data_IF_603133097480
#
_entry.id   IF_603133097480
#
_cell.length_a   1.000
_cell.length_b   1.000
_cell.length_c   1.000
_cell.angle_alpha   90.00
_cell.angle_beta   90.00
_cell.angle_gamma   90.00
#
_symmetry.space_group_name_H-M   'P 1'
#
loop_
_entity.id
_entity.type
_entity.pdbx_description
1 polymer ?
#
# COMPACT_ATOMS: atom_id res chain seq x y z
N UNK A 1 -3.22 -5.43 -0.15
CA UNK A 1 -2.17 -4.56 -0.57
C UNK A 1 -2.18 -4.20 -1.75
N UNK A 2 -3.26 -4.27 -2.48
CA UNK A 2 -3.69 -3.55 -3.76
C UNK A 2 -3.32 -1.49 -3.58
N UNK A 3 -4.74 -1.54 -2.60
CA UNK A 3 -3.81 0.13 -2.28
C UNK A 3 -3.18 0.61 -1.60
N UNK A 4 -2.50 -0.03 -1.11
CA UNK A 4 -1.19 0.00 -1.21
C UNK A 4 0.02 0.38 -1.68
N UNK A 5 -0.02 -0.52 -2.73
CA UNK A 5 0.52 -0.09 -4.28
C UNK A 5 0.10 0.77 -5.12
N UNK A 6 -1.17 1.04 -5.03
CA UNK A 6 -1.53 2.68 -5.68
C UNK A 6 -1.12 3.70 -4.57
N UNK A 7 -1.04 3.90 -3.90
CA UNK A 7 -0.47 4.84 -2.67
C UNK A 7 1.00 5.04 -2.69
N UNK A 8 1.71 3.54 -2.67
CA UNK A 8 3.26 3.81 -3.10
C UNK A 8 3.55 4.71 -4.76
N UNK A 9 2.57 4.08 -5.95
CA UNK A 9 2.61 4.46 -7.16
C UNK A 9 2.45 6.62 -7.03
N UNK A 10 1.14 7.01 -6.23
CA UNK A 10 0.92 8.22 -6.48
C UNK A 10 1.83 8.79 -5.40
N UNK A 11 2.66 8.22 -4.44
CA UNK A 11 3.61 9.15 -3.63
C UNK A 11 5.12 9.50 -4.88
N UNK A 12 5.22 8.07 -4.96
CA UNK A 12 5.76 8.29 -6.59
C UNK A 12 6.00 9.22 -7.42
N UNK A 13 4.74 9.59 -8.15
CA UNK A 13 4.40 10.15 -9.14
C UNK A 13 4.56 11.49 -8.94
N UNK A 14 3.74 12.18 -7.43
CA UNK A 14 4.60 13.50 -6.95
C UNK A 14 5.91 13.56 -6.74
N UNK A 15 6.66 12.63 -5.90
CA UNK A 15 7.89 13.34 -5.96
C UNK A 15 8.43 13.08 -7.02
N UNK A 16 8.70 12.40 -7.81
CA UNK A 16 9.24 12.67 -9.44
C UNK A 16 8.69 13.72 -10.32
N UNK A 17 7.73 14.30 -10.02
CA UNK A 17 7.43 15.72 -10.45
C UNK A 17 7.87 16.87 -10.10
N UNK A 18 8.37 17.07 -8.62
CA UNK A 18 9.20 17.67 -7.97
C UNK A 18 10.97 17.18 -8.33
N UNK A 19 10.96 16.08 -8.12
CA UNK A 19 12.55 15.94 -8.98
C UNK A 19 13.52 16.27 -10.40
N UNK A 20 12.19 16.14 -11.00
CA UNK A 20 12.17 16.00 -12.35
C UNK A 20 12.42 18.39 -12.34
N UNK A 21 11.18 19.16 -11.73
CA UNK A 21 11.76 20.33 -12.01
C UNK A 21 12.78 20.73 -11.07
N UNK A 22 13.96 19.66 -10.43
CA UNK A 22 15.23 20.23 -10.13
C UNK A 22 16.41 19.16 -10.87
N UNK A 23 15.63 18.83 -12.31
CA UNK A 23 16.98 18.46 -13.47
C UNK A 23 17.34 16.75 -12.18
N UNK A 24 16.17 16.12 -11.32
CA UNK A 24 17.14 15.07 -11.03
C UNK A 24 15.91 13.53 -11.56
N UNK A 25 16.35 12.63 -12.84
CA UNK A 25 15.68 12.02 -12.99
C UNK A 25 15.83 10.33 -12.34
N UNK A 26 16.21 10.43 -10.92
CA UNK A 26 16.30 9.10 -10.26
C UNK A 26 15.15 7.96 -10.38
N UNK A 27 13.88 8.58 -10.36
CA UNK A 27 12.94 7.97 -9.86
C UNK A 27 12.14 7.43 -11.30
N UNK A 28 12.34 7.78 -12.61
CA UNK A 28 12.19 7.52 -14.01
C UNK A 28 12.10 5.79 -14.31
N UNK A 29 11.03 5.32 -15.05
CA UNK A 29 11.52 3.61 -14.78
C UNK A 29 11.38 2.29 -13.47
N UNK A 30 11.55 3.57 -12.39
CA UNK A 30 11.36 2.32 -11.43
C UNK A 30 10.04 2.12 -10.43
N UNK A 31 9.01 2.47 -11.25
CA UNK A 31 7.43 1.81 -10.97
C UNK A 31 7.50 0.99 -9.92
N UNK A 32 7.71 -0.08 -11.27
CA UNK A 32 7.23 -1.45 -10.74
C UNK A 32 8.39 -2.01 -9.79
N UNK A 33 9.26 -1.28 -9.41
CA UNK A 33 10.22 -1.82 -8.61
C UNK A 33 9.53 -1.27 -7.37
N UNK A 34 9.36 -0.28 -6.89
CA UNK A 34 8.25 -0.11 -6.16
C UNK A 34 7.04 -1.14 -5.40
N UNK A 35 6.45 -1.55 -6.58
CA UNK A 35 4.89 -2.82 -6.20
C UNK A 35 5.33 -3.65 -6.21
N UNK A 36 6.56 -4.13 -6.60
CA UNK A 36 7.13 -5.72 -5.98
C UNK A 36 7.18 -5.86 -4.51
N UNK A 37 6.78 -7.33 -4.24
CA UNK A 37 7.49 -7.58 -3.26
C UNK A 37 9.30 -7.59 -2.86
N UNK A 38 9.78 -7.44 -2.32
CA UNK A 38 11.04 -7.06 -1.61
C UNK A 38 11.85 -8.17 -2.77
N UNK A 39 11.00 -9.82 -1.99
CA UNK A 39 11.41 -10.80 -2.67
C UNK A 39 11.32 -11.17 -4.22
N UNK A 40 10.55 -10.50 -5.04
CA UNK A 40 10.34 -10.42 -6.16
C UNK A 40 11.30 -9.20 -7.14
N UNK A 41 12.50 -8.87 -6.95
CA UNK A 41 12.88 -8.09 -7.39
C UNK A 41 13.76 -8.71 -8.66
N UNK A 42 13.43 -7.87 -9.86
CA UNK A 42 14.53 -8.65 -10.64
C UNK A 42 15.81 -8.91 -10.36
N UNK A 43 16.79 -9.36 -10.07
CA UNK A 43 18.46 -9.46 -10.13
C UNK A 43 19.00 -8.13 -10.67
N UNK A 44 18.91 -8.13 -12.17
CA UNK A 44 19.54 -7.22 -12.82
C UNK A 44 19.03 -5.72 -12.42
N UNK A 45 17.85 -5.51 -11.62
CA UNK A 45 17.69 -4.15 -10.88
C UNK A 45 18.16 -4.31 -9.59
N UNK A 46 18.60 -5.14 -8.99
CA UNK A 46 18.32 -5.59 -7.72
C UNK A 46 19.37 -4.23 -6.45
N UNK A 47 20.93 -4.18 -7.24
CA UNK A 47 21.39 -3.11 -6.57
C UNK A 47 21.32 -2.13 -6.81
N UNK A 48 20.67 -1.27 -8.25
CA UNK A 48 19.69 -0.29 -8.45
C UNK A 48 18.71 0.50 -7.25
N UNK A 49 17.96 -0.63 -7.00
CA UNK A 49 16.80 -0.82 -6.08
C UNK A 49 17.16 -0.57 -4.51
N UNK A 50 18.41 -1.78 -4.46
CA UNK A 50 18.93 -1.16 -3.32
C UNK A 50 19.57 0.29 -2.76
N UNK A 51 20.19 0.82 -3.89
CA UNK A 51 20.17 1.96 -3.29
C UNK A 51 19.43 3.06 -3.78
N UNK A 52 18.79 3.42 -4.35
CA UNK A 52 17.60 4.18 -4.25
C UNK A 52 16.42 3.76 -3.10
N UNK A 53 16.20 2.34 -2.40
CA UNK A 53 15.48 2.51 -1.51
C UNK A 53 15.55 2.81 -0.27
N UNK A 54 17.09 2.99 0.14
CA UNK A 54 18.19 2.78 0.84
C UNK A 54 18.30 4.94 1.00
N UNK A 55 17.57 5.80 -0.11
CA UNK A 55 17.92 6.87 -0.19
C UNK A 55 16.39 7.64 0.71
N UNK A 56 16.68 9.15 1.19
CA UNK A 56 16.04 9.53 1.61
C UNK A 56 14.39 10.17 0.93
N UNK A 57 14.26 9.56 -0.18
CA UNK A 57 13.09 9.88 -0.95
C UNK A 57 11.93 8.99 0.08
N UNK A 58 10.70 10.07 -0.49
CA UNK A 58 9.39 9.93 0.36
C UNK A 58 8.69 8.07 -0.70
N UNK A 59 9.20 8.00 -1.26
CA UNK A 59 8.83 7.12 -2.65
C UNK A 59 9.57 5.88 -1.55
N UNK A 60 10.44 5.66 -1.33
CA UNK A 60 11.77 4.80 -0.64
C UNK A 60 10.74 4.59 0.48
N UNK A 61 10.01 5.93 1.33
CA UNK A 61 9.46 5.38 2.90
C UNK A 61 8.39 4.96 2.66
N UNK A 62 7.43 5.62 1.50
CA UNK A 62 6.48 4.52 1.18
C UNK A 62 5.93 3.05 0.92
N UNK A 63 6.94 3.24 0.33
CA UNK A 63 7.49 1.27 0.11
C UNK A 63 7.83 0.91 1.40
N UNK A 64 8.74 1.58 2.42
CA UNK A 64 8.94 0.39 3.37
C UNK A 64 7.64 0.08 4.37
N UNK A 65 6.57 1.44 4.34
CA UNK A 65 5.51 1.49 5.03
C UNK A 65 4.60 0.05 4.43
N UNK A 66 4.74 -0.01 3.19
CA UNK A 66 4.18 -1.10 2.35
C UNK A 66 4.58 -1.93 2.96
N UNK A 67 5.74 -2.27 3.04
CA UNK A 67 6.55 -3.97 3.19
C UNK A 67 5.86 -4.34 4.39
N UNK A 68 6.38 -3.61 5.44
CA UNK A 68 6.16 -3.52 6.83
C UNK A 68 4.92 -3.87 7.12
N UNK A 69 3.70 -3.70 6.25
CA UNK A 69 2.62 -3.79 6.68
C UNK A 69 2.13 -5.10 6.40
N UNK A 70 3.22 -6.06 5.46
CA UNK A 70 2.85 -7.59 5.10
C UNK A 70 2.98 -7.69 6.47
N UNK A 71 4.05 -7.50 7.67
CA UNK A 71 4.37 -8.31 8.76
C UNK A 71 2.98 -8.55 9.60
N UNK A 72 2.11 -8.11 9.20
CA UNK A 72 0.89 -7.81 10.20
C UNK A 72 0.45 -9.24 10.46
N UNK A 73 0.19 -10.07 8.80
CA UNK A 73 0.11 -11.43 8.75
C UNK A 73 0.73 -12.39 9.40
N UNK A 74 1.86 -11.98 9.64
CA UNK A 74 3.08 -13.35 10.12
C UNK A 74 2.65 -13.42 11.49
N UNK A 75 1.77 -12.98 12.42
CA UNK A 75 1.72 -12.99 13.58
C UNK A 75 0.71 -14.48 13.91
N UNK A 76 0.84 -15.02 14.93
CA UNK A 76 -0.14 -16.14 15.13
C UNK A 76 -1.25 -15.96 15.65
N UNK A 77 -1.35 -15.06 17.03
CA UNK A 77 -2.09 -14.16 17.96
C UNK A 77 -2.69 -13.04 17.35
N UNK A 78 -4.12 -13.09 17.76
CA UNK A 78 -4.78 -11.66 17.66
C UNK A 78 -4.18 -10.22 18.42
N UNK A 79 -4.12 -10.77 19.60
CA UNK A 79 -3.37 -9.69 20.10
C UNK A 79 -1.96 -9.07 20.18
N UNK A 80 -1.41 -9.68 19.53
CA UNK A 80 -0.20 -9.28 18.99
C UNK A 80 -0.26 -8.60 17.47
N UNK A 81 -1.00 -9.32 16.65
CA UNK A 81 -1.21 -8.48 15.45
C UNK A 81 -1.74 -7.24 15.61
N UNK A 82 -2.92 -6.83 16.70
CA UNK A 82 -3.52 -5.66 17.25
C UNK A 82 -2.24 -4.68 17.79
N UNK A 83 -1.20 -5.05 18.61
CA UNK A 83 -0.15 -4.35 19.03
C UNK A 83 0.69 -3.67 17.66
N UNK A 84 0.92 -4.68 16.77
CA UNK A 84 1.53 -4.32 15.59
C UNK A 84 1.25 -3.79 14.58
N UNK A 85 -0.32 -3.60 15.03
CA UNK A 85 -1.19 -2.85 13.97
C UNK A 85 -0.82 -1.36 14.69
N UNK A 86 -1.19 -0.99 15.54
CA UNK A 86 -1.47 -0.13 16.30
C UNK A 86 0.12 1.08 16.28
N UNK A 87 1.22 0.63 16.06
CA UNK A 87 2.71 0.57 16.02
C UNK A 87 2.55 1.05 13.99
N UNK A 88 2.33 -0.04 13.29
CA UNK A 88 2.15 0.37 11.77
C UNK A 88 1.16 1.22 11.67
N UNK A 89 0.06 1.72 12.01
CA UNK A 89 -1.12 3.11 11.86
C UNK A 89 -0.66 4.09 12.00
N UNK A 90 0.31 4.19 13.26
CA UNK A 90 1.21 5.26 13.88
C UNK A 90 2.39 5.92 12.93
N UNK A 91 2.45 4.83 12.06
CA UNK A 91 3.77 5.04 11.65
C UNK A 91 3.39 5.90 10.29
N UNK A 92 2.29 4.99 9.29
CA UNK A 92 1.65 5.16 8.41
C UNK A 92 0.97 6.36 8.56
N UNK A 93 0.47 7.00 9.48
CA UNK A 93 -0.65 8.37 9.65
C UNK A 93 0.34 9.62 9.66
N UNK A 94 1.29 9.41 10.71
CA UNK A 94 2.56 10.26 10.90
C UNK A 94 3.90 10.12 9.18
N UNK A 95 3.39 9.80 8.87
CA UNK A 95 4.53 9.76 7.55
C UNK A 95 4.33 10.96 6.53
N UNK A 96 3.90 11.86 6.77
CA UNK A 96 3.05 13.02 5.81
C UNK A 96 3.01 12.77 4.40
N UNK A 97 2.87 11.80 3.90
CA UNK A 97 2.11 11.34 3.03
C UNK A 97 0.56 11.28 2.28
N UNK A 98 -0.05 12.09 2.27
CA UNK A 98 -1.55 11.77 1.81
C UNK A 98 -1.87 10.74 1.58
N UNK A 99 -1.72 9.84 0.22
CA UNK A 99 -2.34 8.57 -0.21
C UNK A 99 -1.76 7.35 0.87
N UNK A 100 -0.31 7.68 1.35
CA UNK A 100 -0.31 6.57 2.32
C UNK A 100 -1.51 6.67 3.98
N UNK A 101 -1.49 7.72 4.25
CA UNK A 101 -2.41 7.99 5.40
C UNK A 101 -3.89 7.77 5.09
N UNK A 102 -4.58 8.05 3.72
CA UNK A 102 -5.89 7.48 3.47
C UNK A 102 -6.02 6.21 3.37
N UNK A 103 -5.12 4.94 3.32
CA UNK A 103 -4.94 3.83 3.19
C UNK A 103 -4.85 3.31 4.81
N UNK A 104 -4.15 3.79 5.58
CA UNK A 104 -4.00 3.66 6.73
C UNK A 104 -5.36 3.75 7.59
N UNK A 105 -5.78 4.84 7.06
CA UNK A 105 -7.24 5.22 7.96
C UNK A 105 -8.10 4.16 8.13
N UNK A 106 -8.54 4.06 6.20
CA UNK A 106 -9.34 2.90 5.14
C UNK A 106 -9.28 1.58 6.31
N UNK A 107 -8.24 1.16 6.31
CA UNK A 107 -7.88 -0.22 7.22
C UNK A 107 -8.13 -0.33 8.42
N UNK A 108 -7.66 1.02 9.34
CA UNK A 108 -8.29 1.33 10.79
C UNK A 108 -9.81 0.97 10.87
N UNK A 109 -10.29 1.84 9.65
CA UNK A 109 -11.99 1.65 9.96
C UNK A 109 -12.78 0.29 9.73
N UNK A 110 -11.66 -1.00 9.50
CA UNK A 110 -12.11 -2.23 8.82
C UNK A 110 -11.48 -3.24 9.59
N UNK A 111 -10.67 -2.47 10.79
CA UNK A 111 -9.58 -3.38 11.63
C UNK A 111 -10.07 -4.46 12.30
N UNK A 112 -11.50 -4.80 12.98
CA UNK A 112 -12.17 -5.47 13.17
C UNK A 112 -12.41 -6.92 12.31
N UNK A 113 -12.45 -6.61 11.20
CA UNK A 113 -12.93 -7.37 9.67
C UNK A 113 -11.16 -7.88 9.42
N UNK A 114 -10.21 -7.46 9.68
CA UNK A 114 -8.58 -7.77 9.60
C UNK A 114 -8.73 -8.40 10.40
N UNK A 115 -8.87 -7.93 11.88
CA UNK A 115 -8.57 -9.20 12.92
C UNK A 115 -9.28 -10.33 13.33
N UNK A 116 -10.41 -10.73 12.69
CA UNK A 116 -11.23 -12.05 12.52
C UNK A 116 -10.32 -13.29 11.97
N UNK A 117 -9.51 -12.75 10.83
CA UNK A 117 -8.52 -13.50 10.21
C UNK A 117 -7.80 -14.16 11.56
N UNK A 118 -7.28 -13.77 12.69
CA UNK A 118 -6.20 -14.33 13.55
C UNK A 118 -7.34 -15.49 14.38
N UNK A 119 -9.14 -15.05 14.32
CA UNK A 119 -9.87 -16.10 15.29
C UNK A 119 -10.05 -17.17 14.07
N UNK A 120 -10.39 -16.98 12.97
CA UNK A 120 -10.82 -18.18 12.16
C UNK A 120 -10.09 -18.54 11.03
N UNK A 121 -8.58 -18.69 11.02
CA UNK A 121 -7.67 -18.94 10.49
C UNK A 121 -7.97 -19.45 8.95
N UNK A 122 -9.33 -19.93 8.44
CA UNK A 122 -9.67 -20.80 7.46
C UNK A 122 -9.40 -19.18 6.20
N UNK A 123 -8.89 -19.91 5.09
CA UNK A 123 -9.22 -19.52 3.52
C UNK A 123 -8.42 -17.59 3.25
N UNK A 124 -7.76 -17.79 2.60
CA UNK A 124 -7.19 -16.57 1.73
C UNK A 124 -8.37 -16.15 1.06
N UNK A 125 -9.46 -16.33 1.14
CA UNK A 125 -10.63 -15.73 0.89
C UNK A 125 -10.85 -14.13 1.63
N UNK A 126 -10.48 -13.90 2.75
CA UNK A 126 -10.50 -13.00 3.78
C UNK A 126 -9.44 -11.84 3.31
N UNK A 127 -8.33 -12.66 2.87
CA UNK A 127 -7.31 -11.64 2.47
C UNK A 127 -7.63 -10.89 0.44
N UNK A 128 -8.43 -12.13 0.29
CA UNK A 128 -9.12 -11.60 -1.30
C UNK A 128 -9.62 -10.71 -0.90
N UNK A 129 -10.99 -10.85 -0.02
CA UNK A 129 -12.63 -10.14 0.50
C UNK A 129 -12.54 -8.89 0.53
N UNK A 130 -11.40 -8.89 1.35
CA UNK A 130 -10.39 -7.36 1.87
C UNK A 130 -10.51 -6.45 0.52
N UNK A 131 -9.45 -7.20 -0.10
CA UNK A 131 -9.18 -6.61 -1.51
C UNK A 131 -10.49 -6.25 -2.39
N UNK A 132 -11.79 -7.17 -2.23
CA UNK A 132 -12.72 -7.02 -3.74
C UNK A 132 -13.67 -6.01 -2.64
N UNK A 133 -13.99 -6.32 -0.89
CA UNK A 133 -14.92 -5.50 -0.79
C UNK A 133 -14.27 -3.55 -0.40
N UNK A 134 -12.92 -3.49 -0.48
CA UNK A 134 -12.32 -2.34 -0.77
C UNK A 134 -12.54 -1.96 -2.19
N UNK A 135 -12.71 -2.72 -3.32
CA UNK A 135 -13.27 -2.68 -4.74
C UNK A 135 -14.73 -2.51 -4.63
N UNK A 136 -15.49 -2.80 -4.36
CA UNK A 136 -16.68 -2.99 -4.22
C UNK A 136 -17.35 -1.08 -3.96
N UNK A 137 -16.76 -0.50 -3.12
CA UNK A 137 -17.16 0.99 -3.06
C UNK A 137 -16.75 1.46 -3.94
N UNK A 138 -16.03 1.18 -5.51
CA UNK A 138 -16.08 1.70 -6.40
C UNK A 138 -16.71 1.79 -7.52
N UNK A 139 -18.04 0.81 -7.32
CA UNK A 139 -19.04 0.44 -8.16
C UNK A 139 -19.84 1.22 -8.17
N UNK A 140 -20.52 2.22 -7.74
CA UNK A 140 -21.75 3.21 -8.01
C UNK A 140 -21.94 2.93 -9.84
N UNK A 141 -23.34 2.00 -10.02
CA UNK A 141 -23.31 1.96 -11.63
C UNK A 141 -23.63 3.17 -12.49
N UNK A 142 -22.96 4.11 -12.45
CA UNK A 142 -23.29 5.57 -13.63
C UNK A 142 -24.01 4.77 -14.92
N UNK A 143 -25.23 4.82 -15.61
CA UNK A 143 -26.24 5.02 -16.28
C UNK A 143 -27.13 3.85 -16.73
N UNK A 144 -27.92 4.20 -16.01
CA UNK A 144 -29.16 4.50 -16.91
C UNK A 144 -29.53 5.30 -18.14
N UNK A 145 -29.72 4.32 -18.95
CA UNK A 145 -29.87 5.19 -20.11
C UNK A 145 -31.37 4.87 -20.05
N UNK A 146 -32.33 6.36 -19.75
CA UNK A 146 -33.85 6.94 -20.65
C UNK A 146 -33.72 8.01 -21.50
N UNK A 147 -33.23 7.01 -22.70
CA UNK A 147 -33.48 8.11 -23.94
C UNK A 147 -34.76 8.04 -24.20
N UNK A 148 -35.27 9.55 -23.98
CA UNK A 148 -37.01 10.46 -24.39
C UNK A 148 -36.91 10.96 -25.72
N UNK A 149 -36.82 10.30 -26.46
CA UNK A 149 -37.59 11.22 -27.64
C UNK A 149 -38.00 10.23 -28.66
#
# INVERSE_FOLDING_TARGET
MQRMNEAVDAVRKEENRLLMEEDFDILNGTKYLWLFAEENTPEKMAERFGWIRESNLKTARAWAIKESLRGLWSYQRKGWAELYWKQWYFWATHSRMNPVKKVARMIHNHLENVLTYFDHRITNAVSEGLNSKIQTVKKTPTGIAIGTI
#
